data_IF_263372888466
#
_entry.id   IF_263372888466
#
_cell.length_a   1.000
_cell.length_b   1.000
_cell.length_c   1.000
_cell.angle_alpha   90.00
_cell.angle_beta   90.00
_cell.angle_gamma   90.00
#
_symmetry.space_group_name_H-M   'P 1'
#
loop_
_entity.id
_entity.type
_entity.pdbx_description
1 polymer ?
#
# COMPACT_ATOMS: atom_id res chain seq x y z
N UNK A 1 -15.84 -4.73 -6.61
CA UNK A 1 -14.24 -4.71 -6.88
C UNK A 1 -13.36 -4.99 -6.28
N UNK A 2 -11.89 -5.56 -7.11
CA UNK A 2 -11.54 -6.40 -6.21
C UNK A 2 -10.22 -6.11 -6.87
N UNK A 3 -8.83 -5.63 -5.91
CA UNK A 3 -8.14 -5.19 -6.18
C UNK A 3 -6.96 -6.15 -5.51
N UNK A 4 -5.81 -6.33 -5.83
CA UNK A 4 -4.84 -7.01 -5.65
C UNK A 4 -3.06 -5.60 -5.79
N UNK A 5 -2.92 -5.10 -4.39
CA UNK A 5 -1.54 -4.23 -4.20
C UNK A 5 -1.69 -2.89 -5.00
N UNK A 6 -3.08 -2.63 -4.79
CA UNK A 6 -3.48 -1.22 -5.69
C UNK A 6 -2.62 0.03 -4.52
N UNK A 7 -1.90 0.81 -5.39
CA UNK A 7 -1.49 2.59 -5.29
C UNK A 7 -2.68 3.28 -4.21
N UNK A 8 -2.30 4.05 -3.79
CA UNK A 8 -2.97 5.06 -3.40
C UNK A 8 -3.37 6.00 -4.77
N UNK A 9 -4.75 6.26 -4.87
CA UNK A 9 -5.95 6.49 -6.37
C UNK A 9 -6.67 7.44 -6.11
N UNK A 10 -6.44 8.13 -4.95
CA UNK A 10 -7.86 8.70 -4.57
C UNK A 10 -7.25 9.65 -3.68
N UNK A 11 -8.31 11.03 -3.52
CA UNK A 11 -8.51 11.68 -2.19
C UNK A 11 -9.04 11.74 -1.18
N UNK A 12 -9.26 11.62 0.03
CA UNK A 12 -10.25 11.16 0.85
C UNK A 12 -12.01 11.80 0.47
N UNK A 13 -12.02 12.96 -0.20
CA UNK A 13 -13.68 12.92 -0.68
C UNK A 13 -14.63 11.86 -1.66
N UNK A 14 -13.54 11.34 -2.79
CA UNK A 14 -14.07 10.24 -3.20
C UNK A 14 -13.43 8.79 -2.43
N UNK A 15 -13.08 8.75 -1.37
CA UNK A 15 -12.52 7.41 -0.60
C UNK A 15 -13.69 7.40 0.16
N UNK A 16 -14.56 8.64 0.85
CA UNK A 16 -15.97 8.84 1.54
C UNK A 16 -16.95 7.77 0.62
N UNK A 17 -16.98 9.03 -0.61
CA UNK A 17 -18.02 8.34 -1.22
C UNK A 17 -17.75 6.03 -1.74
N UNK A 18 -16.84 6.21 -1.97
CA UNK A 18 -16.63 4.39 -2.36
C UNK A 18 -17.04 3.68 -1.10
N UNK A 19 -16.58 4.02 -0.41
CA UNK A 19 -16.65 3.21 1.23
C UNK A 19 -18.32 3.71 1.54
N UNK A 20 -19.11 4.66 1.60
CA UNK A 20 -20.37 4.26 1.62
C UNK A 20 -21.24 3.44 0.46
N UNK A 21 -20.74 3.52 -0.28
CA UNK A 21 -21.72 2.88 -1.46
C UNK A 21 -21.41 1.31 -1.00
N UNK A 22 -19.86 1.12 -0.63
CA UNK A 22 -19.30 -0.82 -0.75
C UNK A 22 -19.64 -1.16 0.39
N UNK A 23 -20.06 -0.41 1.75
CA UNK A 23 -20.45 -0.99 2.61
C UNK A 23 -21.25 -2.69 2.37
N UNK A 24 -20.77 -3.29 3.53
CA UNK A 24 -21.61 -4.72 4.22
C UNK A 24 -23.23 -4.37 3.60
N UNK A 25 -24.03 -5.47 3.00
CA UNK A 25 -25.02 -5.58 2.52
C UNK A 25 -26.05 -4.70 1.35
N UNK A 26 -24.95 -3.73 1.37
CA UNK A 26 -25.82 -3.09 0.04
C UNK A 26 -25.84 -3.89 -1.38
N UNK A 27 -25.17 -5.14 -1.64
CA UNK A 27 -25.13 -6.03 -2.91
C UNK A 27 -23.84 -5.16 -3.82
N UNK A 28 -23.13 -4.13 -3.37
CA UNK A 28 -21.92 -3.92 -3.52
C UNK A 28 -20.75 -4.02 -2.59
N UNK A 29 -19.67 -4.42 -3.59
CA UNK A 29 -18.58 -4.72 -2.39
C UNK A 29 -17.22 -4.09 -3.18
N UNK A 30 -16.48 -3.89 -2.13
CA UNK A 30 -15.22 -3.51 -1.93
C UNK A 30 -14.19 -3.81 -1.12
N UNK A 31 -13.24 -4.78 -1.90
CA UNK A 31 -12.24 -6.23 -1.38
C UNK A 31 -10.36 -5.06 -1.87
N UNK A 32 -10.28 -4.26 -1.31
CA UNK A 32 -8.58 -4.44 -1.28
C UNK A 32 -7.83 -5.18 -0.99
N UNK A 33 -7.17 -6.43 -1.63
CA UNK A 33 -5.82 -7.31 -1.18
C UNK A 33 -4.49 -6.84 -0.67
N UNK A 34 -4.05 -6.62 0.19
CA UNK A 34 -3.31 -5.97 0.54
C UNK A 34 -2.05 -7.45 1.22
N UNK A 35 -0.63 -7.44 -0.21
CA UNK A 35 0.48 -7.36 0.09
C UNK A 35 1.37 -6.78 1.25
N UNK A 36 1.82 -7.01 2.41
CA UNK A 36 2.34 -5.88 3.16
C UNK A 36 3.61 -5.79 2.34
N UNK A 37 4.15 -6.72 1.90
CA UNK A 37 5.69 -7.06 1.50
C UNK A 37 5.63 -6.35 0.22
N UNK A 38 5.04 -5.53 -0.65
CA UNK A 38 4.41 -5.36 -1.51
C UNK A 38 4.49 -3.84 -1.80
N UNK A 39 5.60 -3.39 -2.25
CA UNK A 39 5.85 -1.03 -2.02
C UNK A 39 4.61 -0.49 -3.16
N UNK A 40 4.18 -0.86 -3.75
CA UNK A 40 2.94 -0.59 -4.68
C UNK A 40 1.73 0.27 -3.64
N UNK A 41 1.46 -0.22 -2.65
CA UNK A 41 0.50 -0.29 -1.75
C UNK A 41 0.96 1.20 -0.66
N UNK A 42 2.39 1.22 -0.92
CA UNK A 42 3.01 2.48 0.20
C UNK A 42 2.95 3.98 -0.72
N UNK A 43 2.71 3.69 -2.75
CA UNK A 43 2.63 4.71 -3.05
C UNK A 43 1.39 5.41 -3.43
N UNK A 44 1.10 7.00 -3.70
CA UNK A 44 2.60 7.65 -3.08
C UNK A 44 2.82 7.98 -1.84
N UNK A 45 3.75 8.26 -1.04
CA UNK A 45 3.93 7.77 0.25
C UNK A 45 3.52 9.04 1.13
N UNK A 46 2.68 8.88 1.98
CA UNK A 46 2.06 9.31 3.15
C UNK A 46 2.53 9.63 4.57
N UNK A 47 3.83 10.39 3.95
CA UNK A 47 4.71 11.08 5.34
C UNK A 47 3.87 12.56 5.53
N UNK A 48 4.26 12.87 6.99
CA UNK A 48 3.64 14.04 7.49
C UNK A 48 3.96 15.67 6.55
N UNK A 49 5.07 15.67 6.01
CA UNK A 49 5.51 16.54 4.82
C UNK A 49 5.03 16.32 3.76
N UNK A 50 4.21 15.28 3.20
CA UNK A 50 4.31 15.51 2.17
C UNK A 50 2.50 15.01 2.16
N UNK A 51 1.79 15.00 2.96
CA UNK A 51 0.55 15.05 2.93
C UNK A 51 -0.32 16.47 2.72
N UNK A 52 0.07 17.49 2.80
CA UNK A 52 -0.33 18.93 2.06
C UNK A 52 -0.06 18.54 1.01
N UNK A 53 0.89 18.27 -0.29
CA UNK A 53 0.99 18.38 -1.49
C UNK A 53 0.48 16.86 -2.19
N UNK A 54 0.24 15.82 -1.43
CA UNK A 54 0.16 14.56 -2.60
C UNK A 54 -1.06 13.89 -1.02
N UNK A 55 -2.28 14.51 -1.03
CA UNK A 55 -3.07 13.82 0.11
C UNK A 55 -3.66 12.77 -0.52
N UNK A 56 -3.07 11.37 -1.08
CA UNK A 56 -3.38 10.48 -1.61
C UNK A 56 -3.47 9.17 -0.43
N UNK A 57 -5.04 8.50 -0.07
CA UNK A 57 -5.11 7.91 0.46
C UNK A 57 -5.96 6.73 -0.29
N UNK A 58 -6.05 5.23 0.53
CA UNK A 58 -6.70 4.13 -0.09
C UNK A 58 -8.12 4.41 0.39
N UNK A 59 -8.72 3.82 -0.84
CA UNK A 59 -10.18 3.44 -0.22
C UNK A 59 -10.43 2.34 0.65
N UNK A 60 -11.10 2.06 1.92
CA UNK A 60 -11.69 1.29 3.09
C UNK A 60 -11.58 -0.12 2.04
N UNK A 61 -11.70 -1.26 3.28
CA UNK A 61 -11.84 -2.74 2.68
C UNK A 61 -10.19 -3.34 2.31
N UNK A 62 -9.57 -3.06 3.25
CA UNK A 62 -8.32 -3.50 3.26
C UNK A 62 -8.51 -4.99 3.94
N UNK A 63 -7.92 -6.05 3.14
CA UNK A 63 -7.54 -7.41 3.20
C UNK A 63 -6.25 -7.99 3.54
N UNK A 64 -5.63 -7.74 4.06
CA UNK A 64 -4.74 -8.94 4.15
C UNK A 64 -4.49 -10.40 4.09
N UNK A 65 -3.54 -11.02 3.77
CA UNK A 65 -3.67 -12.59 3.46
C UNK A 65 -2.60 -12.99 4.37
N UNK A 66 -2.98 -13.72 5.38
CA UNK A 66 -1.91 -14.40 6.41
C UNK A 66 -1.97 -15.66 6.05
N UNK A 67 -1.02 -17.09 6.88
CA UNK A 67 -0.95 -18.19 6.59
C UNK A 67 -2.39 -19.01 7.01
N UNK A 68 -2.95 -17.96 8.26
CA UNK A 68 -4.36 -18.57 8.93
C UNK A 68 -5.53 -18.04 7.81
N UNK A 69 -5.34 -17.70 7.00
CA UNK A 69 -6.50 -17.34 6.46
C UNK A 69 -6.05 -15.31 5.50
N UNK A 70 -7.85 -14.89 5.76
CA UNK A 70 -8.00 -13.57 5.30
C UNK A 70 -7.87 -12.57 6.17
N UNK A 71 -7.19 -11.86 6.99
CA UNK A 71 -7.88 -10.90 8.12
C UNK A 71 -8.19 -9.40 7.37
N UNK A 72 -9.44 -9.15 7.83
CA UNK A 72 -9.52 -7.68 7.50
C UNK A 72 -8.79 -6.50 8.27
N UNK A 73 -8.04 -5.72 7.70
CA UNK A 73 -7.42 -4.93 8.06
C UNK A 73 -7.82 -3.57 8.31
N UNK A 74 -7.58 -2.63 9.23
CA UNK A 74 -8.23 -1.28 10.11
C UNK A 74 -7.80 -0.90 8.32
N UNK A 75 -8.64 0.44 8.48
CA UNK A 75 -8.50 1.63 7.15
C UNK A 75 -7.22 1.85 6.70
N UNK A 76 -6.86 3.04 5.99
CA UNK A 76 -5.99 3.85 5.95
C UNK A 76 -4.71 4.00 7.55
N UNK A 77 -3.49 3.35 7.31
CA UNK A 77 -2.80 3.64 8.25
C UNK A 77 -2.46 5.33 8.32
N UNK A 78 -2.22 5.61 9.45
CA UNK A 78 -1.64 6.80 10.04
C UNK A 78 -0.42 7.18 9.27
N UNK A 79 -0.06 8.67 9.07
CA UNK A 79 1.00 8.93 8.77
C UNK A 79 2.39 8.75 9.31
N UNK A 80 3.73 8.24 8.86
CA UNK A 80 4.76 7.90 9.23
C UNK A 80 5.79 9.64 9.05
N UNK A 81 6.67 9.47 9.59
CA UNK A 81 7.65 10.17 9.60
C UNK A 81 8.53 10.08 8.35
N UNK A 82 8.76 11.46 7.78
CA UNK A 82 9.68 10.90 6.60
C UNK A 82 10.83 9.62 6.96
N UNK A 83 10.56 9.19 5.99
CA UNK A 83 11.98 7.88 5.84
C UNK A 83 13.04 8.40 4.67
N UNK A 84 14.47 8.72 4.95
CA UNK A 84 15.04 9.10 3.56
C UNK A 84 14.94 7.88 2.24
N UNK A 85 14.89 8.54 1.48
CA UNK A 85 14.54 7.52 -0.21
C UNK A 85 15.50 6.67 -0.07
N UNK A 86 16.84 6.79 0.61
CA UNK A 86 17.21 5.74 0.41
C UNK A 86 16.73 4.78 1.43
N UNK A 87 16.21 4.54 2.48
CA UNK A 87 15.69 3.75 3.72
C UNK A 87 14.58 3.15 2.69
N UNK A 88 13.89 3.79 2.07
CA UNK A 88 12.42 3.35 1.49
C UNK A 88 13.11 2.39 0.75
N UNK A 89 13.95 2.93 -0.12
CA UNK A 89 13.88 1.62 -1.39
C UNK A 89 15.45 0.41 -0.87
N UNK A 90 15.60 1.00 0.13
CA UNK A 90 16.90 -0.63 1.29
C UNK A 90 15.34 -1.19 1.88
N UNK A 91 14.08 -0.78 2.48
CA UNK A 91 13.54 -1.47 3.08
C UNK A 91 11.92 -2.76 2.60
N UNK A 92 12.50 -2.06 1.02
CA UNK A 92 11.41 -3.31 0.07
C UNK A 92 12.34 -4.39 0.21
N UNK A 93 11.80 -5.69 0.92
CA UNK A 93 12.42 -6.91 0.80
C UNK A 93 13.39 -7.68 0.09
N UNK A 94 12.68 -7.19 -1.28
CA UNK A 94 13.16 -7.62 -2.74
C UNK A 94 13.96 -7.07 -3.37
N UNK A 95 14.41 -5.72 -3.00
CA UNK A 95 15.19 -4.60 -4.05
C UNK A 95 16.99 -4.96 -3.20
N UNK A 96 17.08 -5.74 -2.34
CA UNK A 96 18.12 -6.47 -1.80
C UNK A 96 18.70 -7.28 -2.74
N UNK A 97 17.77 -8.11 -3.68
CA UNK A 97 18.42 -9.46 -4.08
C UNK A 97 18.42 -9.03 -5.66
N UNK A 98 18.37 -7.66 -6.39
CA UNK A 98 18.87 -6.87 -7.51
C UNK A 98 20.74 -7.15 -7.75
N UNK A 99 21.52 -6.72 -6.25
CA UNK A 99 22.47 -6.72 -6.36
C UNK A 99 23.38 -7.72 -5.94
N UNK A 100 23.43 -9.05 -6.44
CA UNK A 100 24.46 -9.96 -6.29
C UNK A 100 24.37 -10.91 -7.49
N UNK A 101 24.59 -10.19 -8.63
CA UNK A 101 24.98 -11.30 -10.09
C UNK A 101 26.30 -10.28 -10.90
N UNK A 102 26.96 -9.19 -10.25
CA UNK A 102 28.36 -8.85 -11.21
C UNK A 102 29.22 -10.21 -10.87
N UNK A 103 30.06 -10.72 -11.96
CA UNK A 103 30.77 -11.61 -12.65
C UNK A 103 31.67 -11.43 -11.54
N UNK A 104 32.33 -13.09 -11.19
CA UNK A 104 33.67 -13.17 -11.00
C UNK A 104 34.68 -13.33 -12.41
N UNK A 105 34.69 -12.00 -12.72
CA UNK A 105 35.87 -12.09 -13.92
C UNK A 105 37.14 -12.24 -13.16
N UNK A 106 38.07 -12.88 -12.74
CA UNK A 106 39.42 -12.45 -13.25
C UNK A 106 40.40 -12.08 -12.02
N UNK A 107 41.41 -13.12 -11.53
CA UNK A 107 42.29 -12.67 -10.22
C UNK A 107 42.91 -14.36 -9.87
#
# INVERSE_FOLDING_TARGET
>A
MYTHSCPRVCLEPFATLVNDHTQPGGGKYLFCIVNREDPVCTVPPRTVDQIADYPFVHVGGAWKLTEDGPYKMNDEPPPVDPQSIINIIWNVKNHRKSFCMNARVGG
#
